data_IF_189909544995
#
_entry.id   IF_189909544995
#
_cell.length_a   1.000
_cell.length_b   1.000
_cell.length_c   1.000
_cell.angle_alpha   90.00
_cell.angle_beta   90.00
_cell.angle_gamma   90.00
#
_symmetry.space_group_name_H-M   'P 1'
#
loop_
_entity.id
_entity.type
_entity.pdbx_description
1 polymer ?
#
# COMPACT_ATOMS: atom_id res chain seq x y z
N UNK A 1 -14.03 3.01 16.11
CA UNK A 1 -14.39 2.48 14.93
C UNK A 1 -13.17 2.82 14.06
N UNK A 2 -12.54 1.54 13.34
CA UNK A 2 -11.23 2.14 12.90
C UNK A 2 -11.39 3.08 11.30
N UNK A 3 -10.56 3.87 11.06
CA UNK A 3 -10.69 4.56 9.86
C UNK A 3 -10.62 3.60 8.44
N UNK A 4 -12.02 3.49 7.11
CA UNK A 4 -11.88 2.96 6.23
C UNK A 4 -12.01 3.58 5.18
N UNK A 5 -11.45 2.70 3.62
CA UNK A 5 -11.96 3.64 2.72
C UNK A 5 -11.29 2.80 1.17
N UNK A 6 -11.67 3.49 0.19
CA UNK A 6 -11.24 2.93 -0.94
C UNK A 6 -10.29 3.86 -1.72
N UNK A 7 -9.14 3.45 -2.39
CA UNK A 7 -8.15 4.38 -2.86
C UNK A 7 -7.83 3.75 -4.14
N UNK A 8 -7.67 4.79 -5.23
CA UNK A 8 -6.42 4.67 -6.48
C UNK A 8 -5.79 5.12 -6.66
N UNK A 9 -4.53 4.72 -6.43
CA UNK A 9 -3.18 5.40 -6.80
C UNK A 9 -2.98 4.89 -8.13
N UNK A 10 -2.12 6.10 -8.67
CA UNK A 10 -1.68 6.00 -9.74
C UNK A 10 -0.18 5.29 -10.23
N UNK A 11 0.35 4.53 -11.42
CA UNK A 11 2.13 4.56 -11.47
C UNK A 11 2.37 6.09 -11.18
N UNK A 12 3.87 6.09 -10.47
CA UNK A 12 4.53 7.33 -10.83
C UNK A 12 4.76 7.72 -11.93
N UNK A 13 4.60 7.13 -12.77
CA UNK A 13 5.17 7.63 -14.82
C UNK A 13 3.76 8.45 -15.07
N UNK A 14 2.63 8.19 -14.45
CA UNK A 14 1.51 8.69 -15.40
C UNK A 14 1.03 9.92 -14.20
N UNK A 15 2.26 10.94 -13.59
CA UNK A 15 1.70 12.34 -12.92
C UNK A 15 0.85 11.88 -11.39
N UNK A 16 0.94 13.18 -10.76
CA UNK A 16 0.03 13.26 -9.63
C UNK A 16 -1.36 13.16 -9.67
N UNK A 17 -2.02 12.64 -8.38
CA UNK A 17 -1.25 11.99 -6.96
C UNK A 17 -0.84 10.65 -7.29
N UNK A 18 0.22 9.98 -6.90
CA UNK A 18 0.75 8.89 -7.15
C UNK A 18 1.09 8.29 -6.06
N UNK A 19 1.04 8.57 -4.43
CA UNK A 19 1.15 7.48 -3.21
C UNK A 19 -0.18 7.93 -2.41
N UNK A 20 -0.06 7.36 -1.50
CA UNK A 20 -1.12 7.53 -0.41
C UNK A 20 -0.79 7.68 0.99
N UNK A 21 -1.38 8.46 1.69
CA UNK A 21 -1.16 8.49 3.15
C UNK A 21 -2.28 8.35 4.06
N UNK A 22 -1.77 7.29 4.82
CA UNK A 22 -3.15 6.40 5.33
C UNK A 22 -3.90 7.63 6.95
N UNK A 23 -2.28 7.77 7.33
CA UNK A 23 -2.75 9.10 8.42
C UNK A 23 -4.01 10.55 8.26
N UNK A 24 -3.27 10.78 7.17
CA UNK A 24 -3.68 12.11 6.70
C UNK A 24 -5.39 11.76 5.74
N UNK A 25 -5.31 10.33 5.71
CA UNK A 25 -6.29 9.83 4.52
C UNK A 25 -6.41 10.96 3.14
N UNK A 26 -5.36 11.18 2.48
CA UNK A 26 -5.26 11.85 1.28
C UNK A 26 -4.17 11.24 0.45
N UNK A 27 -4.41 11.96 -1.10
CA UNK A 27 -3.65 11.13 -2.03
C UNK A 27 -2.36 12.04 -2.06
N UNK A 28 -1.19 11.85 -2.25
CA UNK A 28 0.15 12.55 -2.27
C UNK A 28 0.98 12.20 -3.42
N UNK A 29 2.38 13.10 -3.48
CA UNK A 29 3.16 12.57 -4.39
C UNK A 29 4.24 11.77 -3.53
N UNK A 30 4.62 10.87 -4.69
CA UNK A 30 5.59 9.34 -4.15
C UNK A 30 6.84 10.06 -3.11
N UNK A 31 7.49 11.06 -3.62
CA UNK A 31 8.15 11.71 -2.96
C UNK A 31 7.99 12.86 -1.71
N UNK A 32 7.03 12.83 -1.34
CA UNK A 32 6.47 13.33 -0.37
C UNK A 32 7.02 12.69 1.06
N UNK A 33 7.08 13.75 2.26
CA UNK A 33 7.45 13.05 3.28
C UNK A 33 6.19 12.22 4.01
N UNK A 34 5.16 12.79 3.36
CA UNK A 34 3.98 12.24 4.03
C UNK A 34 3.32 11.06 2.97
N UNK A 35 4.15 10.18 2.21
CA UNK A 35 3.96 9.21 1.62
C UNK A 35 4.00 7.65 2.38
N UNK A 36 3.20 7.30 2.46
CA UNK A 36 3.34 6.00 3.06
C UNK A 36 3.47 4.58 2.06
N UNK A 37 3.04 4.75 1.03
CA UNK A 37 3.27 3.99 -0.41
C UNK A 37 2.76 4.84 -1.75
N UNK A 38 3.37 3.63 -2.55
CA UNK A 38 3.38 4.48 -4.13
C UNK A 38 3.02 2.55 -4.56
N UNK A 39 2.75 3.12 -6.38
CA UNK A 39 2.30 2.29 -6.94
C UNK A 39 3.52 2.18 -7.91
N UNK A 40 3.73 0.61 -8.60
CA UNK A 40 4.63 1.13 -9.56
C UNK A 40 4.42 -0.64 -10.48
N UNK A 41 3.89 -0.33 -11.94
CA UNK A 41 3.57 -0.90 -12.85
C UNK A 41 4.90 -1.27 -13.61
N UNK A 42 5.81 -2.51 -14.00
CA UNK A 42 6.86 -2.78 -14.82
C UNK A 42 6.52 -3.74 -15.43
N UNK A 43 6.73 -4.75 -16.16
CA UNK A 43 7.50 -5.85 -17.01
C UNK A 43 7.29 -6.56 -15.80
N UNK A 44 7.96 -6.64 -15.16
CA UNK A 44 8.29 -7.76 -14.19
C UNK A 44 7.54 -7.91 -13.21
N UNK A 45 6.41 -7.20 -13.48
CA UNK A 45 4.75 -7.34 -12.59
C UNK A 45 4.62 -5.88 -11.94
N UNK A 46 2.78 -6.15 -11.14
CA UNK A 46 3.10 -4.55 -10.66
C UNK A 46 3.00 -5.06 -9.18
N UNK A 47 3.22 -3.75 -8.50
CA UNK A 47 4.42 -3.62 -6.96
C UNK A 47 3.47 -2.76 -6.32
N UNK A 48 3.13 -2.76 -4.56
CA UNK A 48 3.12 -1.82 -3.78
C UNK A 48 4.34 -1.39 -3.30
N UNK A 49 5.38 -0.57 -3.01
CA UNK A 49 6.62 -0.18 -2.50
C UNK A 49 6.39 0.95 -1.32
N UNK A 50 7.44 0.85 -0.30
CA UNK A 50 8.10 1.78 0.34
C UNK A 50 8.88 3.13 -0.03
N UNK A 51 8.71 4.31 -0.03
CA UNK A 51 8.87 5.47 0.04
C UNK A 51 10.43 5.21 -0.16
N UNK A 52 10.55 5.00 1.53
CA UNK A 52 12.25 5.26 1.47
C UNK A 52 12.96 3.90 0.84
N UNK A 53 13.71 4.70 -0.18
CA UNK A 53 14.72 4.05 -1.07
C UNK A 53 15.69 5.16 -1.55
N UNK A 54 15.58 6.70 -1.10
CA UNK A 54 16.10 7.88 -0.88
C UNK A 54 16.49 8.00 0.24
N UNK A 55 17.67 7.12 1.13
CA UNK A 55 18.42 7.68 1.74
C UNK A 55 17.73 7.97 2.88
N UNK A 56 16.91 7.49 3.42
CA UNK A 56 16.21 7.39 5.25
C UNK A 56 15.37 8.74 5.18
N UNK A 57 15.43 9.67 4.39
CA UNK A 57 14.17 10.70 4.41
C UNK A 57 12.56 10.50 4.07
N UNK A 58 12.23 9.76 3.91
CA UNK A 58 10.73 9.97 3.15
C UNK A 58 10.49 8.36 4.77
N UNK A 59 9.41 7.66 4.36
CA UNK A 59 8.63 7.09 5.48
C UNK A 59 8.79 5.55 5.16
N UNK A 60 9.48 4.75 6.12
CA UNK A 60 9.50 3.82 5.68
C UNK A 60 8.37 2.69 6.02
N UNK A 61 7.56 1.69 5.21
CA UNK A 61 6.57 0.91 5.08
C UNK A 61 7.21 -0.40 4.61
N UNK A 62 6.81 -1.11 5.58
CA UNK A 62 6.51 -2.83 5.12
C UNK A 62 5.68 -3.73 4.99
N UNK A 63 5.64 -4.25 3.99
CA UNK A 63 4.26 -5.23 3.56
C UNK A 63 4.50 -6.82 4.26
N UNK A 64 3.38 -7.20 4.78
CA UNK A 64 3.32 -8.80 4.75
C UNK A 64 1.94 -9.30 4.06
N UNK A 65 2.09 -10.32 3.29
CA UNK A 65 0.97 -11.00 2.51
C UNK A 65 0.24 -11.81 3.50
N UNK A 66 -1.04 -11.71 3.64
CA UNK A 66 -2.14 -12.31 4.28
C UNK A 66 -2.59 -13.46 3.09
N UNK A 67 -1.71 -14.76 3.84
CA UNK A 67 -2.28 -15.93 2.91
C UNK A 67 -4.24 -16.76 2.70
N UNK A 68 -4.63 -16.17 4.34
CA UNK A 68 -5.74 -16.15 3.98
C UNK A 68 -6.92 -15.35 3.12
N UNK A 69 -7.49 -14.92 2.85
CA UNK A 69 -8.37 -14.89 1.94
C UNK A 69 -9.69 -13.64 3.41
N UNK A 70 -9.09 -14.10 4.48
CA UNK A 70 -9.76 -13.67 5.71
C UNK A 70 -10.00 -12.43 5.68
N UNK A 71 -11.18 -11.53 5.90
CA UNK A 71 -11.81 -10.41 5.29
C UNK A 71 -11.13 -9.47 6.28
N UNK A 72 -11.11 -8.39 5.78
CA UNK A 72 -9.81 -7.05 6.24
C UNK A 72 -10.10 -7.09 7.84
N UNK A 73 -11.28 -7.24 8.09
CA UNK A 73 -12.43 -7.34 9.52
C UNK A 73 -11.52 -8.55 10.38
N UNK A 74 -10.70 -9.80 10.00
CA UNK A 74 -10.55 -10.47 10.71
C UNK A 74 -9.27 -10.30 11.78
N UNK A 75 -9.72 -10.75 13.01
CA UNK A 75 -8.54 -9.94 14.09
C UNK A 75 -7.38 -11.67 14.13
N UNK A 76 -6.61 -12.12 12.85
CA UNK A 76 -5.93 -13.09 13.10
C UNK A 76 -4.75 -12.52 14.07
N UNK A 77 -3.79 -13.63 14.68
CA UNK A 77 -1.85 -13.25 15.19
C UNK A 77 -1.31 -13.13 14.16
N UNK A 78 -0.67 -11.68 13.74
CA UNK A 78 -0.11 -11.94 12.40
C UNK A 78 1.51 -11.46 13.16
N UNK A 79 1.99 -12.58 14.13
CA UNK A 79 2.99 -12.03 15.04
C UNK A 79 4.55 -12.74 13.69
N UNK A 80 4.11 -13.67 13.15
CA UNK A 80 4.98 -14.79 12.28
C UNK A 80 4.77 -14.03 10.59
N UNK A 81 4.56 -12.82 10.36
CA UNK A 81 4.53 -12.24 9.18
C UNK A 81 6.03 -12.06 8.68
N UNK A 82 6.52 -12.73 7.44
CA UNK A 82 7.07 -12.06 6.78
C UNK A 82 7.26 -10.35 6.26
N UNK A 83 7.76 -9.42 6.45
CA UNK A 83 7.75 -8.16 6.08
C UNK A 83 9.29 -7.83 4.71
N UNK A 84 8.59 -7.19 3.38
CA UNK A 84 9.11 -6.27 3.27
C UNK A 84 8.66 -5.37 2.40
N UNK A 85 9.59 -4.04 2.04
CA UNK A 85 9.73 -3.09 1.99
C UNK A 85 8.97 -2.84 0.52
N UNK A 86 8.62 -4.06 0.06
CA UNK A 86 7.57 -4.04 -1.67
C UNK A 86 7.15 -5.67 -1.56
N UNK A 87 5.87 -5.40 -1.90
CA UNK A 87 5.24 -6.84 -2.54
C UNK A 87 4.13 -6.66 -4.08
N UNK A 88 4.44 -7.83 -4.66
CA UNK A 88 3.69 -8.07 -5.83
C UNK A 88 2.03 -7.80 -5.54
N UNK A 89 1.69 -7.97 -6.58
CA UNK A 89 -0.01 -7.00 -6.40
C UNK A 89 -0.99 -7.98 -6.99
N UNK A 90 -1.71 -8.77 -6.52
CA UNK A 90 -2.69 -9.33 -7.65
C UNK A 90 -4.26 -9.14 -7.07
N UNK A 91 -5.28 -9.15 -7.28
CA UNK A 91 -6.69 -8.63 -7.44
C UNK A 91 -6.66 -9.49 -6.52
N UNK A 92 -7.86 -9.53 -5.50
CA UNK A 92 -8.26 -10.02 -4.50
C UNK A 92 -7.10 -10.67 -3.19
N UNK A 93 -5.94 -10.22 -3.83
CA UNK A 93 -4.85 -10.16 -2.13
C UNK A 93 -5.05 -9.25 -0.93
N UNK A 94 -4.76 -9.60 -0.01
CA UNK A 94 -4.72 -8.96 1.47
C UNK A 94 -3.14 -8.60 1.85
N UNK A 95 -2.97 -7.66 2.33
CA UNK A 95 -2.10 -7.26 3.16
C UNK A 95 -2.09 -6.49 4.32
N UNK A 96 -0.67 -7.14 5.64
CA UNK A 96 -0.65 -6.18 6.40
C UNK A 96 0.35 -5.51 5.99
N UNK A 97 0.17 -3.60 6.30
CA UNK A 97 0.99 -2.59 6.23
C UNK A 97 1.57 -2.12 7.69
N UNK A 98 2.71 -2.06 7.68
CA UNK A 98 3.20 -1.60 8.95
C UNK A 98 4.09 -0.30 8.64
N UNK A 99 3.29 0.76 9.02
CA UNK A 99 4.09 2.17 8.83
C UNK A 99 5.07 2.89 9.52
N UNK A 100 5.65 3.58 9.01
CA UNK A 100 7.21 4.36 9.87
C UNK A 100 6.57 4.49 11.39
N UNK A 101 5.67 4.89 12.16
CA UNK A 101 5.25 4.97 13.43
C UNK A 101 4.79 3.67 14.19
N UNK A 102 5.00 2.88 13.50
CA UNK A 102 4.58 1.54 14.05
C UNK A 102 3.24 1.20 13.86
N UNK A 103 1.96 2.46 13.31
CA UNK A 103 0.72 1.97 13.18
C UNK A 103 0.60 1.29 12.21
N UNK A 104 0.09 0.58 11.91
CA UNK A 104 -0.93 -0.32 10.76
C UNK A 104 -1.95 -0.21 10.07
N UNK A 105 -1.59 -0.62 9.15
CA UNK A 105 -3.51 -0.75 7.78
C UNK A 105 -3.06 -2.09 7.59
N UNK A 106 -4.59 -2.56 7.19
CA UNK A 106 -4.36 -3.61 5.73
C UNK A 106 -5.70 -3.12 4.64
N UNK A 107 -5.04 -3.96 3.81
CA UNK A 107 -5.20 -3.10 2.54
C UNK A 107 -5.88 -4.54 1.70
N UNK A 108 -6.75 -4.83 1.06
CA UNK A 108 -7.25 -5.10 -0.17
C UNK A 108 -7.09 -5.23 -1.30
N UNK A 109 -6.68 -5.59 -2.63
CA UNK A 109 -6.33 -5.00 -3.61
C UNK A 109 -7.85 -5.60 -4.28
N UNK A 110 -8.35 -4.48 -5.21
CA UNK A 110 -9.98 -4.74 -5.58
C UNK A 110 -9.88 -4.92 -7.15
N UNK A 111 -8.58 -3.99 -7.65
CA UNK A 111 -8.41 -4.00 -9.22
C UNK A 111 -6.80 -3.74 -9.38
N UNK A 112 -6.28 -3.90 -10.55
CA UNK A 112 -5.22 -4.09 -10.86
C UNK A 112 -5.00 -3.34 -12.19
N UNK A 113 -4.75 -2.62 -12.86
CA UNK A 113 -4.78 -1.75 -14.07
C UNK A 113 -3.45 -1.92 -14.67
N UNK A 114 -2.70 -2.38 -15.66
CA UNK A 114 -1.29 -2.19 -15.91
C UNK A 114 -1.15 -1.81 -17.64
N UNK A 115 -1.80 -1.37 -18.10
CA UNK A 115 -2.26 -1.29 -19.75
C UNK A 115 -1.61 0.03 -20.12
N UNK A 116 -1.00 0.49 -21.34
CA UNK A 116 -0.38 1.42 -20.83
C UNK A 116 -0.68 2.97 -21.30
N UNK A 117 -1.96 2.71 -21.04
CA UNK A 117 -2.90 4.00 -20.81
C UNK A 117 -3.48 4.38 -19.76
N UNK A 118 -3.44 3.02 -19.04
CA UNK A 118 -4.07 3.04 -17.29
C UNK A 118 -3.03 2.23 -16.60
N UNK A 119 -2.55 2.92 -16.07
CA UNK A 119 -1.23 2.22 -14.59
C UNK A 119 -1.95 2.65 -13.21
N UNK A 120 -2.84 1.82 -12.53
CA UNK A 120 -3.36 2.02 -11.30
C UNK A 120 -3.75 0.90 -10.65
N UNK A 121 -3.67 0.86 -8.91
CA UNK A 121 -3.74 -0.03 -8.21
C UNK A 121 -5.09 0.77 -7.10
N UNK A 122 -6.69 0.17 -7.50
CA UNK A 122 -7.57 0.06 -6.59
C UNK A 122 -7.39 -0.94 -5.41
N UNK A 123 -7.51 -0.46 -3.90
CA UNK A 123 -7.39 -0.89 -2.64
C UNK A 123 -8.61 -0.73 -1.47
N UNK A 124 -9.07 -1.64 -1.03
CA UNK A 124 -10.06 -0.87 0.18
C UNK A 124 -8.92 -1.06 1.27
N UNK A 125 -9.01 -0.10 2.68
CA UNK A 125 -7.89 -0.11 3.79
C UNK A 125 -8.92 -0.45 5.04
N UNK A 126 -8.18 -0.71 5.66
CA UNK A 126 -8.64 -0.16 7.16
C UNK A 126 -7.41 0.46 8.02
N UNK A 127 -7.59 1.32 8.88
CA UNK A 127 -6.06 2.07 9.37
C UNK A 127 -6.31 1.86 10.84
N UNK A 128 -5.27 1.56 11.62
CA UNK A 128 -5.08 0.97 12.73
C UNK A 128 -4.17 2.17 13.57
N UNK A 129 -4.60 3.05 13.75
CA UNK A 129 -3.67 4.24 14.12
C UNK A 129 -3.38 3.83 15.88
N UNK A 130 -2.39 4.01 16.46
CA UNK A 130 -1.63 4.13 17.67
C UNK A 130 -3.04 4.86 18.77
#
# INVERSE_FOLDING_TARGET
CYPRGTVTIKDRSMGDPNGFSFSLREYVEYNSLDNDLYFIARDIGNMLGSPDRNEGVLKHTEFAELKTESELNNRQDYRNLSYDDRTFVAEGNVYMVKLNDGSKAKIRIRQVDSSAYKKQVTFDYIYFGQ
#
